data_IF_544789161279
#
_entry.id   IF_544789161279
#
_cell.length_a   1.000
_cell.length_b   1.000
_cell.length_c   1.000
_cell.angle_alpha   90.00
_cell.angle_beta   90.00
_cell.angle_gamma   90.00
#
_symmetry.space_group_name_H-M   'P 1'
#
loop_
_entity.id
_entity.type
_entity.pdbx_description
1 polymer ?
#
# COMPACT_ATOMS: atom_id res chain seq x y z
N UNK A 1 -5.78 14.98 -21.54
CA UNK A 1 -4.64 15.21 -20.51
C UNK A 1 -5.33 14.09 -19.41
N UNK A 2 -4.41 13.43 -18.92
CA UNK A 2 -4.07 12.47 -17.97
C UNK A 2 -4.37 13.38 -16.94
N UNK A 3 -5.18 13.02 -16.13
CA UNK A 3 -5.34 13.83 -14.62
C UNK A 3 -3.91 13.65 -13.71
N UNK A 4 -3.48 14.36 -13.05
CA UNK A 4 -2.10 14.50 -11.97
C UNK A 4 -2.75 13.41 -11.20
N UNK A 5 -1.27 12.68 -11.13
CA UNK A 5 -1.46 11.79 -10.08
C UNK A 5 -2.03 12.15 -8.72
N UNK A 6 -2.67 11.12 -8.22
CA UNK A 6 -3.04 11.47 -6.64
C UNK A 6 -2.13 11.40 -5.29
N UNK A 7 -0.57 10.76 -5.97
CA UNK A 7 0.51 10.63 -5.32
C UNK A 7 1.11 12.06 -4.39
N UNK A 8 2.21 11.25 -3.82
CA UNK A 8 2.85 12.46 -2.58
C UNK A 8 3.76 13.50 -4.06
N UNK A 9 3.46 14.72 -3.43
CA UNK A 9 4.22 15.60 -3.94
C UNK A 9 5.85 15.87 -4.03
N UNK A 10 6.26 15.54 -4.99
CA UNK A 10 8.25 15.12 -5.03
C UNK A 10 8.78 16.15 -4.49
N UNK A 11 8.21 17.29 -4.46
CA UNK A 11 8.73 18.53 -3.60
C UNK A 11 8.30 18.68 -2.70
N UNK A 12 7.73 18.56 -1.52
CA UNK A 12 6.93 19.00 -0.32
C UNK A 12 8.28 18.31 0.49
N UNK A 13 8.57 19.10 2.04
CA UNK A 13 8.87 18.05 3.10
C UNK A 13 8.70 17.01 3.49
N UNK A 14 7.53 16.67 3.32
CA UNK A 14 7.42 14.94 3.75
C UNK A 14 8.11 14.06 2.76
N UNK A 15 8.18 14.41 1.35
CA UNK A 15 8.99 13.88 0.48
C UNK A 15 10.61 13.69 0.96
N UNK A 16 10.72 14.69 1.02
CA UNK A 16 12.23 15.06 1.66
C UNK A 16 12.76 14.41 2.74
N UNK A 17 11.88 14.04 4.11
CA UNK A 17 11.80 13.41 5.01
C UNK A 17 11.66 12.20 4.82
N UNK A 18 10.90 11.49 3.43
CA UNK A 18 10.72 10.04 3.02
C UNK A 18 12.20 9.57 2.18
N UNK A 19 12.85 10.35 1.58
CA UNK A 19 13.73 9.88 0.45
C UNK A 19 14.98 10.32 1.86
N UNK A 20 15.13 11.66 2.77
CA UNK A 20 16.08 11.20 3.56
C UNK A 20 16.77 9.92 4.19
N UNK A 21 15.69 9.49 5.01
CA UNK A 21 14.98 7.90 5.83
C UNK A 21 15.46 6.93 4.87
N UNK A 22 14.97 7.21 3.59
CA UNK A 22 14.81 5.86 2.80
C UNK A 22 16.37 5.87 1.96
N UNK A 23 17.37 6.94 2.23
CA UNK A 23 18.68 6.45 1.39
C UNK A 23 19.28 6.01 3.17
N UNK A 24 19.43 6.75 4.51
CA UNK A 24 20.00 6.07 5.48
C UNK A 24 19.88 4.84 5.64
N UNK A 25 18.43 4.80 5.26
CA UNK A 25 18.18 3.07 5.68
C UNK A 25 19.26 2.06 4.47
N UNK A 26 18.98 2.56 3.54
CA UNK A 26 19.41 1.57 2.23
C UNK A 26 21.13 1.95 2.67
N UNK A 27 21.89 2.58 3.09
CA UNK A 27 23.14 2.86 3.47
C UNK A 27 23.50 2.29 4.31
N UNK A 28 22.72 2.29 5.20
CA UNK A 28 22.82 1.28 6.70
C UNK A 28 22.91 -0.41 6.49
N UNK A 29 22.21 -0.69 5.54
CA UNK A 29 21.77 -2.03 4.82
C UNK A 29 23.46 -2.43 4.09
N UNK A 30 23.89 -1.75 2.88
CA UNK A 30 24.90 -1.67 2.28
C UNK A 30 25.83 -2.16 2.86
N UNK A 31 25.92 -1.72 4.08
CA UNK A 31 27.15 -1.96 5.34
C UNK A 31 27.11 -3.69 5.37
N UNK A 32 25.78 -4.08 5.14
CA UNK A 32 25.88 -5.19 6.18
C UNK A 32 26.88 -6.57 4.74
N UNK A 33 27.67 -7.20 4.92
CA UNK A 33 28.43 -8.16 3.78
C UNK A 33 26.83 -8.94 3.27
N UNK A 34 25.80 -9.69 3.49
CA UNK A 34 25.08 -10.33 2.85
C UNK A 34 23.64 -9.63 2.46
N UNK A 35 24.02 -8.27 1.98
CA UNK A 35 23.27 -7.13 1.98
C UNK A 35 23.06 -7.58 0.08
N UNK A 36 24.29 -7.80 -0.42
CA UNK A 36 24.64 -8.28 -1.73
C UNK A 36 24.15 -9.69 -2.35
N UNK A 37 23.19 -10.40 -1.34
CA UNK A 37 22.70 -11.73 -1.57
C UNK A 37 21.29 -11.81 -1.27
N UNK A 38 20.46 -10.57 -1.28
CA UNK A 38 19.51 -10.38 -0.64
C UNK A 38 18.91 -9.90 -1.67
N UNK A 39 18.10 -10.72 -2.92
CA UNK A 39 16.98 -11.16 -4.12
C UNK A 39 16.28 -12.39 -4.33
N UNK A 40 15.83 -12.10 -5.11
CA UNK A 40 14.63 -13.12 -5.49
C UNK A 40 15.23 -14.37 -5.97
N UNK A 41 16.57 -14.01 -6.76
CA UNK A 41 17.11 -15.09 -7.56
C UNK A 41 17.86 -15.85 -6.43
N UNK A 42 18.35 -15.71 -5.19
CA UNK A 42 18.78 -16.24 -4.10
C UNK A 42 17.53 -16.94 -2.94
N UNK A 43 16.58 -16.50 -2.87
CA UNK A 43 15.53 -16.70 -2.41
C UNK A 43 14.83 -17.82 -3.36
N UNK A 44 15.02 -18.56 -4.40
CA UNK A 44 14.77 -19.23 -5.39
C UNK A 44 15.91 -20.27 -5.11
N UNK A 45 17.74 -20.16 -4.84
CA UNK A 45 18.12 -20.75 -4.72
C UNK A 45 17.61 -21.30 -3.29
N UNK A 46 17.72 -20.69 -2.23
CA UNK A 46 17.46 -21.13 -1.07
C UNK A 46 15.74 -22.42 -0.86
N UNK A 47 14.86 -21.64 -1.83
CA UNK A 47 14.16 -22.96 -2.09
C UNK A 47 14.40 -23.78 -2.55
N UNK A 48 15.36 -24.26 -3.30
CA UNK A 48 16.20 -25.48 -4.06
C UNK A 48 16.52 -26.09 -3.24
N UNK A 49 17.39 -25.49 -2.66
CA UNK A 49 18.12 -26.13 -1.51
C UNK A 49 17.48 -26.74 -0.36
N UNK A 50 16.01 -26.18 0.02
CA UNK A 50 15.06 -26.88 1.08
C UNK A 50 14.69 -28.26 0.05
N UNK A 51 14.50 -27.87 -1.36
CA UNK A 51 13.79 -29.37 -2.06
C UNK A 51 14.90 -30.38 -1.73
N UNK A 52 16.07 -29.92 -1.78
CA UNK A 52 16.67 -31.20 -1.63
C UNK A 52 17.55 -31.42 -0.53
N UNK A 53 17.17 -30.73 0.83
CA UNK A 53 17.56 -31.35 1.94
C UNK A 53 16.25 -32.16 2.38
N UNK A 54 15.17 -32.03 1.52
CA UNK A 54 13.78 -32.83 2.08
C UNK A 54 14.05 -34.44 1.00
N UNK A 55 14.89 -34.23 0.28
CA UNK A 55 14.92 -35.63 -0.82
C UNK A 55 13.86 -35.66 -1.54
N UNK A 56 13.10 -34.28 -1.79
CA UNK A 56 11.69 -34.57 -2.77
C UNK A 56 12.32 -34.08 -3.82
N UNK A 57 11.60 -34.89 -5.18
CA UNK A 57 11.65 -34.71 -6.62
C UNK A 57 11.38 -33.61 -6.85
N UNK A 58 10.56 -33.23 -6.74
CA UNK A 58 9.35 -31.97 -7.34
C UNK A 58 8.71 -31.39 -5.76
N UNK A 59 8.11 -30.33 -6.12
CA UNK A 59 7.26 -29.45 -4.70
C UNK A 59 6.06 -28.89 -5.38
N UNK A 60 4.92 -28.82 -4.22
CA UNK A 60 3.86 -28.02 -4.51
C UNK A 60 4.27 -26.50 -3.82
N UNK A 61 3.92 -25.30 -4.87
CA UNK A 61 3.96 -23.71 -4.21
C UNK A 61 2.61 -23.05 -4.06
N UNK A 62 2.48 -22.63 -3.23
CA UNK A 62 1.49 -21.39 -2.90
C UNK A 62 2.75 -20.04 -2.84
N UNK A 63 2.40 -18.90 -3.85
CA UNK A 63 2.53 -18.05 -3.97
C UNK A 63 2.10 -16.65 -3.64
N UNK A 64 2.19 -16.18 -2.76
CA UNK A 64 1.02 -15.09 -2.17
C UNK A 64 1.86 -13.90 -2.49
N UNK A 65 0.76 -12.71 -3.20
CA UNK A 65 1.99 -11.36 -3.37
C UNK A 65 3.13 -11.55 -4.12
N UNK A 66 4.51 -11.17 -3.59
CA UNK A 66 5.59 -11.43 -3.67
C UNK A 66 6.00 -12.85 -3.76
N UNK A 67 5.37 -13.08 -3.23
CA UNK A 67 5.85 -14.79 -2.75
C UNK A 67 5.22 -15.35 -4.64
N UNK A 68 4.52 -14.70 -5.53
CA UNK A 68 3.83 -15.06 -6.80
C UNK A 68 5.03 -15.08 -7.77
N UNK A 69 5.77 -13.58 -7.67
CA UNK A 69 7.34 -13.45 -8.17
C UNK A 69 7.74 -14.26 -8.38
N UNK A 70 7.99 -14.84 -6.89
CA UNK A 70 9.47 -15.94 -6.37
C UNK A 70 9.05 -17.05 -7.28
N UNK A 71 7.91 -17.47 -6.92
CA UNK A 71 7.03 -18.45 -7.38
C UNK A 71 7.68 -18.71 -8.98
N UNK A 72 7.23 -18.00 -9.78
CA UNK A 72 7.52 -17.84 -11.44
C UNK A 72 8.98 -17.51 -11.26
N UNK A 73 9.58 -16.62 -10.73
CA UNK A 73 11.11 -16.95 -11.02
C UNK A 73 11.62 -18.61 -10.39
N UNK A 74 11.69 -19.21 -9.74
CA UNK A 74 12.13 -20.66 -9.09
C UNK A 74 11.44 -21.32 -10.23
N UNK A 75 9.90 -21.04 -10.90
CA UNK A 75 9.74 -22.23 -11.82
C UNK A 75 10.24 -22.03 -13.00
N UNK A 76 11.12 -20.83 -13.19
CA UNK A 76 11.62 -20.58 -14.77
C UNK A 76 13.69 -20.94 -14.72
N UNK A 77 13.77 -20.47 -13.01
CA UNK A 77 15.31 -21.16 -12.79
C UNK A 77 15.86 -22.57 -12.60
N UNK A 78 14.59 -23.16 -12.01
CA UNK A 78 14.20 -25.22 -12.13
C UNK A 78 13.34 -25.50 -12.48
N UNK A 79 14.04 -25.39 -14.16
CA UNK A 79 12.53 -25.73 -14.83
C UNK A 79 12.29 -27.38 -14.58
N UNK A 80 11.02 -28.14 -14.07
CA UNK A 80 10.53 -29.35 -13.77
C UNK A 80 10.07 -29.92 -12.30
N UNK A 81 10.90 -28.56 -11.39
CA UNK A 81 11.07 -28.90 -10.08
C UNK A 81 9.82 -28.47 -9.37
N UNK A 82 8.52 -28.04 -9.94
CA UNK A 82 7.28 -27.82 -9.37
C UNK A 82 5.72 -28.56 -10.09
N UNK A 83 5.20 -29.03 -9.14
CA UNK A 83 4.48 -30.28 -9.62
C UNK A 83 3.26 -29.17 -9.29
N UNK A 84 2.41 -28.83 -9.02
CA UNK A 84 1.53 -27.55 -8.45
C UNK A 84 1.40 -26.28 -8.44
N UNK A 85 0.94 -25.18 -8.52
CA UNK A 85 1.04 -23.91 -8.13
C UNK A 85 0.36 -23.58 -8.23
N UNK A 86 0.13 -22.39 -6.89
CA UNK A 86 -1.29 -21.96 -6.77
C UNK A 86 -0.62 -19.91 -6.64
N UNK A 87 -0.58 -19.32 -7.21
CA UNK A 87 -0.48 -18.01 -7.20
C UNK A 87 -1.76 -16.95 -6.76
N UNK A 88 -1.83 -16.23 -5.86
CA UNK A 88 -2.77 -15.25 -5.35
C UNK A 88 -2.07 -13.96 -5.48
N UNK A 89 -2.77 -12.69 -5.66
CA UNK A 89 -2.48 -11.72 -5.69
C UNK A 89 -1.23 -11.22 -6.96
N UNK A 90 -0.91 -12.30 -8.00
CA UNK A 90 0.18 -12.25 -8.57
C UNK A 90 0.91 -11.20 -8.99
N UNK A 91 1.86 -10.95 -9.30
CA UNK A 91 2.92 -10.07 -9.88
C UNK A 91 3.13 -10.68 -11.29
N UNK A 92 3.66 -9.25 -12.47
CA UNK A 92 4.15 -9.82 -13.79
C UNK A 92 5.12 -10.14 -13.36
N UNK A 93 5.60 -11.02 -13.41
CA UNK A 93 6.78 -11.46 -13.57
C UNK A 93 7.32 -11.83 -15.35
N UNK A 94 6.97 -10.92 -16.33
CA UNK A 94 7.94 -10.34 -17.38
C UNK A 94 8.27 -9.33 -17.26
N UNK A 95 8.73 -8.63 -16.28
CA UNK A 95 9.14 -7.15 -16.28
C UNK A 95 9.94 -7.29 -14.70
N UNK A 96 10.62 -6.51 -14.65
CA UNK A 96 11.03 -6.16 -13.32
C UNK A 96 10.65 -5.81 -12.00
N UNK A 97 10.94 -6.58 -10.94
CA UNK A 97 10.26 -6.47 -9.59
C UNK A 97 9.61 -4.89 -9.42
N UNK A 98 10.57 -3.85 -9.91
CA UNK A 98 10.19 -2.27 -9.06
C UNK A 98 8.57 -2.03 -10.51
N UNK A 99 9.38 -2.58 -11.70
CA UNK A 99 8.01 -2.04 -12.36
C UNK A 99 6.88 -2.53 -12.33
N UNK A 100 6.71 -4.03 -12.07
CA UNK A 100 5.27 -4.30 -11.88
C UNK A 100 5.05 -3.90 -10.54
N UNK A 101 5.71 -3.52 -9.14
CA UNK A 101 5.25 -2.28 -8.21
C UNK A 101 4.88 -1.01 -8.20
N UNK A 102 5.73 -0.44 -9.49
CA UNK A 102 5.21 0.79 -10.10
C UNK A 102 3.39 0.67 -10.33
N UNK A 103 3.53 -0.35 -11.47
CA UNK A 103 2.22 -0.29 -12.22
C UNK A 103 0.93 -0.71 -10.97
N UNK A 104 1.04 -1.31 -10.02
CA UNK A 104 0.11 -0.87 -9.15
C UNK A 104 -0.64 0.57 -8.25
N UNK A 105 0.58 1.20 -8.72
CA UNK A 105 0.21 2.53 -8.36
C UNK A 105 -0.51 3.00 -8.87
N UNK A 106 -0.62 3.11 -10.55
CA UNK A 106 -1.38 3.34 -11.49
C UNK A 106 -2.53 2.74 -11.17
N UNK A 107 -2.81 1.14 -11.25
CA UNK A 107 -3.90 0.53 -10.91
C UNK A 107 -4.96 1.21 -9.61
N UNK A 108 -4.13 1.52 -8.48
CA UNK A 108 -4.82 2.02 -7.64
C UNK A 108 -5.62 3.18 -7.48
N UNK A 109 -4.62 4.09 -8.39
CA UNK A 109 -5.53 5.29 -8.99
C UNK A 109 -6.53 5.43 -9.44
N UNK A 110 -6.65 4.33 -10.77
CA UNK A 110 -8.01 3.65 -11.69
C UNK A 110 -8.92 3.10 -10.74
N UNK A 111 -8.62 2.58 -9.44
CA UNK A 111 -10.14 2.23 -8.97
C UNK A 111 -10.36 3.65 -8.00
N UNK A 112 -9.55 4.09 -7.29
CA UNK A 112 -10.15 5.56 -6.98
C UNK A 112 -10.78 6.06 -8.03
N UNK A 113 -10.47 6.33 -9.20
CA UNK A 113 -11.02 7.07 -10.22
C UNK A 113 -12.09 6.98 -10.15
N UNK A 114 -12.07 5.63 -10.76
CA UNK A 114 -13.33 5.16 -11.59
C UNK A 114 -14.35 4.14 -10.65
N UNK A 115 -13.86 3.08 -9.31
CA UNK A 115 -15.09 2.99 -8.71
C UNK A 115 -15.44 4.09 -7.56
N UNK A 116 -14.64 4.73 -6.99
CA UNK A 116 -14.92 5.47 -5.74
C UNK A 116 -15.61 6.76 -6.21
N UNK A 117 -14.89 7.87 -6.94
CA UNK A 117 -15.06 9.25 -7.34
C UNK A 117 -16.00 9.11 -8.71
N UNK A 118 -15.97 8.05 -9.47
CA UNK A 118 -16.46 8.07 -10.99
C UNK A 118 -18.13 7.59 -10.50
N UNK A 119 -17.75 6.33 -9.09
CA UNK A 119 -19.78 6.35 -8.67
C UNK A 119 -20.61 7.21 -8.22
N UNK A 120 -19.52 8.43 -7.27
CA UNK A 120 -19.54 9.53 -6.57
C UNK A 120 -20.76 10.55 -7.38
N UNK A 121 -19.78 10.94 -8.37
CA UNK A 121 -20.35 11.80 -9.13
C UNK A 121 -21.25 11.65 -9.96
N UNK A 122 -21.41 10.13 -10.35
CA UNK A 122 -22.98 9.83 -11.30
C UNK A 122 -23.76 9.92 -10.80
N UNK A 123 -23.78 9.56 -9.06
CA UNK A 123 -25.51 9.78 -7.91
C UNK A 123 -25.12 10.51 -7.02
N UNK A 124 -24.64 11.77 -7.27
CA UNK A 124 -24.87 12.77 -6.96
C UNK A 124 -25.55 12.99 -5.48
N UNK A 125 -27.13 12.72 -5.51
CA UNK A 125 -27.56 12.80 -4.51
C UNK A 125 -27.84 11.98 -3.52
N UNK A 126 -27.49 10.56 -3.74
CA UNK A 126 -27.03 9.74 -3.09
C UNK A 126 -26.01 9.96 -2.21
N UNK A 127 -24.72 10.04 -2.53
CA UNK A 127 -23.37 10.22 -1.94
C UNK A 127 -23.61 11.57 -1.43
N UNK A 128 -24.13 12.85 -1.69
CA UNK A 128 -24.00 14.17 -0.92
C UNK A 128 -22.44 14.38 -1.18
N UNK A 129 -21.64 14.34 -2.17
CA UNK A 129 -20.37 14.25 -2.50
C UNK A 129 -20.32 15.26 -3.67
N UNK A 130 -21.66 15.98 -4.33
CA UNK A 130 -21.77 16.39 -5.63
C UNK A 130 -20.75 15.74 -6.65
N UNK A 131 -21.39 16.71 -8.03
CA UNK A 131 -21.79 16.05 -8.92
C UNK A 131 -19.46 16.39 -9.80
N UNK A 132 -18.88 16.89 -9.51
CA UNK A 132 -17.61 17.82 -9.71
C UNK A 132 -16.28 16.81 -9.31
N UNK A 133 -15.75 15.90 -10.35
CA UNK A 133 -14.91 14.93 -10.34
C UNK A 133 -13.62 15.70 -9.65
N UNK A 134 -13.52 16.70 -10.52
CA UNK A 134 -11.92 17.77 -10.03
C UNK A 134 -12.26 18.52 -8.58
N UNK A 135 -13.31 18.79 -7.96
CA UNK A 135 -13.29 19.36 -6.64
C UNK A 135 -12.81 17.88 -5.74
N UNK A 136 -13.21 16.84 -6.06
CA UNK A 136 -13.07 15.76 -5.24
C UNK A 136 -11.82 14.74 -5.16
N UNK A 137 -11.14 15.21 -6.40
CA UNK A 137 -9.35 15.18 -6.95
C UNK A 137 -9.16 15.69 -5.95
N UNK A 138 -9.05 17.44 -5.75
CA UNK A 138 -8.51 18.47 -5.68
C UNK A 138 -8.77 17.99 -3.51
N UNK A 139 -9.96 17.94 -2.95
CA UNK A 139 -10.31 17.48 -1.90
C UNK A 139 -9.42 16.26 -1.21
N UNK A 140 -9.41 14.91 -1.90
CA UNK A 140 -7.94 14.31 -1.66
C UNK A 140 -6.56 14.69 -1.47
N UNK A 141 -6.51 15.59 -2.70
CA UNK A 141 -4.87 15.89 -2.82
C UNK A 141 -4.97 17.37 -1.42
N UNK A 142 -5.51 17.43 -0.72
CA UNK A 142 -5.46 18.57 0.71
C UNK A 142 -5.11 17.62 1.83
N UNK A 143 -5.84 16.52 1.74
CA UNK A 143 -5.24 15.29 2.74
C UNK A 143 -3.66 15.47 3.41
N UNK A 144 -3.31 15.58 4.81
CA UNK A 144 -1.73 15.71 4.25
C UNK A 144 -1.00 14.31 3.42
N UNK A 145 -0.06 14.32 3.05
CA UNK A 145 0.53 13.28 2.42
C UNK A 145 1.39 11.88 3.39
N UNK A 146 1.65 12.72 4.54
CA UNK A 146 1.48 11.14 5.72
C UNK A 146 0.02 10.35 6.05
N UNK A 147 -1.20 11.20 5.66
CA UNK A 147 -1.94 10.76 6.00
C UNK A 147 -2.93 9.76 5.10
N UNK A 148 -2.39 10.68 3.70
CA UNK A 148 -2.86 9.70 2.15
C UNK A 148 -2.42 8.03 1.99
N UNK A 149 -1.06 8.35 2.56
CA UNK A 149 -0.57 6.90 2.19
C UNK A 149 -0.73 6.15 2.87
N UNK A 150 -1.79 6.29 4.25
CA UNK A 150 -2.43 5.23 4.96
C UNK A 150 -3.60 5.03 4.53
N UNK A 151 -4.49 6.39 3.99
CA UNK A 151 -5.96 5.62 3.77
C UNK A 151 -5.78 5.48 2.07
N UNK A 152 -4.97 5.63 1.44
CA UNK A 152 -5.24 5.40 0.38
C UNK A 152 -5.35 4.11 -0.39
N UNK A 153 -5.16 3.33 0.00
CA UNK A 153 -5.50 1.61 -0.15
C UNK A 153 -6.66 1.44 0.51
N UNK A 154 -7.12 2.33 1.41
CA UNK A 154 -8.93 2.10 1.67
C UNK A 154 -9.57 2.92 1.20
N UNK A 155 -9.60 3.61 -0.13
CA UNK A 155 -10.35 4.43 -1.26
C UNK A 155 -10.71 3.15 -2.46
N UNK A 156 -12.02 3.06 -2.06
CA UNK A 156 -12.14 1.85 -3.12
C UNK A 156 -14.14 2.03 -3.87
N UNK A 157 -14.72 2.83 -2.79
CA UNK A 157 -15.88 3.12 -3.35
C UNK A 157 -16.25 4.64 -2.71
N UNK A 158 -17.73 4.93 -2.95
CA UNK A 158 -18.19 6.39 -2.83
C UNK A 158 -18.39 5.82 -0.73
N UNK A 159 -18.56 4.87 -0.31
CA UNK A 159 -18.81 5.14 1.05
C UNK A 159 -17.11 5.34 1.69
N UNK A 160 -16.53 4.61 1.43
CA UNK A 160 -14.76 5.19 1.87
C UNK A 160 -14.61 6.69 1.36
N UNK A 161 -14.95 7.18 0.15
CA UNK A 161 -14.87 8.42 0.05
C UNK A 161 -15.48 9.52 1.35
N UNK A 162 -16.84 8.93 1.42
CA UNK A 162 -17.35 9.57 2.84
C UNK A 162 -16.79 9.55 3.67
N UNK A 163 -16.17 8.41 4.20
CA UNK A 163 -15.28 7.94 5.40
C UNK A 163 -14.24 8.78 5.18
N UNK A 164 -13.04 8.52 4.13
CA UNK A 164 -11.88 9.14 4.08
C UNK A 164 -11.95 11.17 4.52
N UNK A 165 -13.14 11.17 4.11
CA UNK A 165 -13.33 13.11 4.15
C UNK A 165 -13.61 13.29 5.17
N UNK A 166 -14.85 12.64 5.96
CA UNK A 166 -14.98 12.50 7.11
C UNK A 166 -13.98 12.59 8.06
N UNK A 167 -13.28 11.74 8.39
CA UNK A 167 -12.14 11.41 8.87
C UNK A 167 -10.83 12.49 8.78
N UNK A 168 -10.44 13.08 7.74
CA UNK A 168 -10.15 14.06 7.29
C UNK A 168 -10.50 15.25 7.85
N UNK A 169 -11.65 15.92 7.60
CA UNK A 169 -12.08 17.33 7.92
C UNK A 169 -11.74 17.20 9.93
N UNK A 170 -12.38 16.00 10.69
CA UNK A 170 -12.25 15.74 12.06
C UNK A 170 -11.04 16.08 12.80
N UNK A 171 -9.92 15.74 11.65
CA UNK A 171 -8.23 15.72 12.34
C UNK A 171 -7.68 16.98 11.94
N UNK A 172 -8.29 18.16 10.56
CA UNK A 172 -8.06 19.15 10.52
C UNK A 172 -8.99 19.82 11.71
N UNK A 173 -9.92 19.71 12.30
CA UNK A 173 -10.85 20.46 12.78
C UNK A 173 -10.16 20.35 14.30
N UNK A 174 -9.67 18.99 14.68
CA UNK A 174 -8.94 18.85 15.96
C UNK A 174 -7.60 18.25 15.85
N UNK A 175 -6.38 18.97 15.81
CA UNK A 175 -5.37 18.32 15.66
C UNK A 175 -4.98 17.86 16.97
N UNK A 176 -3.97 16.66 16.70
CA UNK A 176 -4.04 15.98 18.18
C UNK A 176 -4.59 15.56 18.56
N UNK A 177 -6.06 14.84 18.44
CA UNK A 177 -6.66 14.07 19.09
C UNK A 177 -6.37 12.90 19.26
N UNK A 178 -6.53 12.32 20.21
CA UNK A 178 -6.02 10.88 20.83
C UNK A 178 -7.16 9.69 19.60
N UNK A 179 -6.80 8.99 19.55
CA UNK A 179 -7.34 7.43 18.71
C UNK A 179 -8.49 7.29 19.34
N UNK A 180 -8.46 7.29 20.61
CA UNK A 180 -10.19 6.98 21.33
C UNK A 180 -11.11 7.69 21.14
N UNK A 181 -10.71 8.95 21.14
CA UNK A 181 -11.44 10.28 21.00
C UNK A 181 -12.00 10.22 19.74
N UNK A 182 -11.27 10.31 18.72
CA UNK A 182 -11.29 10.15 17.18
C UNK A 182 -12.12 8.93 16.79
N UNK A 183 -12.35 8.02 17.59
CA UNK A 183 -13.36 6.98 17.32
C UNK A 183 -14.76 7.56 17.66
N UNK A 184 -15.11 7.87 19.22
CA UNK A 184 -16.45 7.81 19.48
C UNK A 184 -16.62 9.54 19.41
N UNK A 185 -15.87 10.13 18.45
CA UNK A 185 -16.18 11.47 18.01
C UNK A 185 -16.95 11.26 16.34
N UNK A 186 -16.20 10.47 15.72
CA UNK A 186 -16.93 9.78 14.75
C UNK A 186 -18.27 9.16 14.72
N UNK A 187 -18.46 8.17 14.91
CA UNK A 187 -19.32 7.63 15.75
C UNK A 187 -20.68 7.93 16.04
N UNK A 188 -20.51 9.18 16.69
CA UNK A 188 -21.75 9.89 16.85
C UNK A 188 -22.00 10.95 15.49
N UNK A 189 -21.64 11.20 14.56
CA UNK A 189 -22.03 11.74 13.54
C UNK A 189 -22.60 10.80 12.38
N UNK A 190 -23.73 11.78 11.63
CA UNK A 190 -24.39 11.31 10.66
C UNK A 190 -23.66 11.72 9.22
N UNK A 191 -23.47 10.72 8.59
CA UNK A 191 -22.52 10.53 7.38
C UNK A 191 -23.81 10.56 5.87
N UNK A 192 -24.73 9.41 6.11
CA UNK A 192 -25.72 9.97 4.88
C UNK A 192 -26.94 10.01 5.54
N UNK A 193 -28.37 9.85 4.85
CA UNK A 193 -29.31 10.11 5.20
C UNK A 193 -30.03 8.77 4.97
N UNK A 194 -29.68 8.00 4.41
CA UNK A 194 -29.86 6.59 4.45
C UNK A 194 -29.26 5.97 5.39
N UNK A 195 -30.14 5.13 6.46
CA UNK A 195 -29.59 4.02 7.91
C UNK A 195 -28.52 3.09 6.97
N UNK A 196 -28.82 2.36 5.58
CA UNK A 196 -27.87 0.96 5.77
C UNK A 196 -26.86 1.84 5.11
N UNK A 197 -26.69 3.01 4.86
CA UNK A 197 -25.56 3.38 3.73
C UNK A 197 -24.56 4.38 4.79
N UNK A 198 -25.05 4.63 6.05
CA UNK A 198 -24.30 5.40 6.77
C UNK A 198 -23.65 4.66 7.72
N UNK A 199 -24.15 3.19 7.88
CA UNK A 199 -23.84 1.80 8.83
C UNK A 199 -22.81 1.89 8.37
N UNK A 200 -22.61 1.47 6.86
CA UNK A 200 -21.96 1.05 5.81
C UNK A 200 -20.47 2.35 5.44
N UNK A 201 -20.73 3.13 5.87
CA UNK A 201 -19.81 4.66 5.42
C UNK A 201 -18.67 4.41 7.09
N UNK A 202 -19.53 3.95 8.52
CA UNK A 202 -18.66 3.80 9.66
C UNK A 202 -18.18 3.06 9.64
N UNK A 203 -18.76 1.17 8.98
CA UNK A 203 -17.72 0.34 8.87
C UNK A 203 -16.47 0.67 8.09
N UNK A 204 -16.50 1.41 7.30
CA UNK A 204 -15.41 1.98 6.01
C UNK A 204 -14.62 2.85 7.30
N UNK A 205 -14.95 3.75 7.75
CA UNK A 205 -14.07 4.79 8.67
C UNK A 205 -13.34 3.87 9.70
N UNK A 206 -14.02 3.28 10.43
CA UNK A 206 -13.49 1.90 11.02
C UNK A 206 -12.37 1.36 10.97
N UNK A 207 -12.32 0.94 9.38
CA UNK A 207 -11.48 0.72 8.95
C UNK A 207 -10.12 1.06 8.40
N UNK A 208 -10.19 2.34 8.13
CA UNK A 208 -9.49 3.49 8.40
C UNK A 208 -8.66 3.91 9.38
N UNK A 209 -9.26 4.00 10.66
CA UNK A 209 -8.69 4.20 11.92
C UNK A 209 -8.36 3.33 12.04
N UNK A 210 -8.62 1.96 12.04
CA UNK A 210 -7.40 0.69 12.31
C UNK A 210 -6.26 0.66 11.38
N UNK A 211 -6.28 1.06 10.02
CA UNK A 211 -5.41 1.30 9.39
C UNK A 211 -4.11 2.52 9.95
N UNK A 212 -4.67 3.50 10.59
CA UNK A 212 -4.27 4.81 10.99
C UNK A 212 -2.96 4.51 12.31
N UNK A 213 -3.70 3.64 13.09
CA UNK A 213 -2.91 3.43 13.95
C UNK A 213 -2.35 2.32 13.57
N UNK A 214 -2.11 1.54 12.90
CA UNK A 214 -1.19 0.37 12.74
C UNK A 214 -0.38 1.15 11.84
N UNK A 215 -0.55 1.51 11.30
CA UNK A 215 0.76 2.71 10.38
C UNK A 215 1.70 3.21 11.41
N UNK A 216 2.95 2.88 10.64
CA UNK A 216 4.40 2.60 11.48
C UNK A 216 4.14 4.69 11.77
N UNK A 217 4.54 4.93 12.64
CA UNK A 217 4.62 6.52 13.08
C UNK A 217 5.73 7.36 11.74
N UNK A 218 5.21 8.67 11.18
CA UNK A 218 6.14 9.38 10.30
C UNK A 218 7.15 9.22 10.64
N UNK A 219 8.03 9.20 9.29
CA UNK A 219 9.14 8.61 9.32
C UNK A 219 9.79 10.44 9.93
N UNK A 220 9.88 10.18 11.10
CA UNK A 220 10.88 11.32 11.85
C UNK A 220 12.26 10.87 12.39
N UNK A 221 12.76 9.41 12.40
CA UNK A 221 14.33 9.34 12.73
C UNK A 221 14.89 8.28 12.17
N UNK A 222 15.72 7.87 11.44
CA UNK A 222 16.01 6.65 11.23
C UNK A 222 16.83 6.03 11.91
N UNK A 223 17.42 6.16 12.99
CA UNK A 223 17.37 5.41 14.12
C UNK A 223 16.48 4.88 14.85
N UNK A 224 15.12 5.63 15.21
CA UNK A 224 14.28 4.73 15.51
C UNK A 224 14.01 3.20 14.87
N UNK A 225 13.82 3.44 13.71
CA UNK A 225 13.49 2.10 12.57
C UNK A 225 14.83 1.47 11.96
N UNK A 226 16.26 1.89 12.66
CA UNK A 226 17.31 0.95 12.31
C UNK A 226 17.26 -0.39 12.43
N UNK A 227 16.48 -1.00 13.52
CA UNK A 227 16.10 -2.45 13.11
C UNK A 227 15.00 -3.27 12.91
N UNK A 228 14.33 -2.56 12.02
CA UNK A 228 13.42 -3.11 10.90
C UNK A 228 13.90 -3.60 9.74
N UNK A 229 14.05 -4.91 10.24
CA UNK A 229 14.87 -6.34 9.35
C UNK A 229 13.73 -6.26 8.37
N UNK A 230 12.52 -6.50 8.28
CA UNK A 230 11.78 -6.70 6.79
C UNK A 230 11.73 -5.31 6.45
N UNK A 231 11.41 -4.33 6.67
CA UNK A 231 11.40 -3.43 5.23
C UNK A 231 13.01 -3.34 4.89
N UNK A 232 14.02 -3.05 5.77
CA UNK A 232 15.57 -3.50 5.22
C UNK A 232 15.75 -4.54 4.12
N UNK A 233 14.88 -5.68 4.46
CA UNK A 233 15.11 -7.05 3.08
C UNK A 233 14.06 -6.10 2.16
N UNK A 234 12.87 -6.20 2.25
CA UNK A 234 12.17 -5.49 1.13
C UNK A 234 12.86 -4.26 0.21
N UNK A 235 13.76 -3.42 1.08
CA UNK A 235 14.02 -2.24 -0.06
C UNK A 235 15.38 -2.96 -0.57
N UNK A 236 16.08 -3.85 -0.35
CA UNK A 236 17.25 -4.75 -0.70
C UNK A 236 16.90 -5.23 -1.58
N UNK A 237 15.72 -6.70 -1.84
CA UNK A 237 15.47 -7.01 -2.84
C UNK A 237 14.72 -6.08 -3.69
N UNK A 238 14.35 -5.11 -3.74
CA UNK A 238 14.44 -3.94 -4.96
C UNK A 238 15.13 -3.32 -5.16
N UNK A 239 16.49 -2.81 -4.61
CA UNK A 239 17.61 -2.65 -5.12
C UNK A 239 18.18 -3.92 -5.94
N UNK A 240 18.19 -4.83 -5.75
CA UNK A 240 19.16 -5.69 -5.98
C UNK A 240 18.71 -6.75 -7.28
N UNK A 241 16.91 -6.97 -7.29
CA UNK A 241 16.37 -7.10 -8.42
C UNK A 241 16.54 -6.23 -10.15
N UNK A 242 16.90 -5.49 -9.59
CA UNK A 242 16.89 -4.53 -10.82
C UNK A 242 18.55 -4.48 -11.86
N UNK A 243 19.60 -5.65 -11.11
CA UNK A 243 20.71 -5.66 -11.95
C UNK A 243 20.55 -7.00 -12.86
#
# INVERSE_FOLDING_TARGET
>A
MEPEPLGVKLDDATWTAALTYTRALVDACRQHPLARYIDTRQHAGDMEAVRVALDEPVIDFVGISYGSFVGLSYASIYPGHLRRILLDSSLDATTELDRTLQASTADRERIVGRLAIGEAVRHPDRWHLGNNRQALLDRLRRIPASLRVSLMPGIDSPESLIAVFALADTLDDTPGMPASDLRATLAKKRLNDDDALDWRIHERLQQMIDALLESPAPVSDAESRAGDQMLAVNLMTLCNDHR
#
